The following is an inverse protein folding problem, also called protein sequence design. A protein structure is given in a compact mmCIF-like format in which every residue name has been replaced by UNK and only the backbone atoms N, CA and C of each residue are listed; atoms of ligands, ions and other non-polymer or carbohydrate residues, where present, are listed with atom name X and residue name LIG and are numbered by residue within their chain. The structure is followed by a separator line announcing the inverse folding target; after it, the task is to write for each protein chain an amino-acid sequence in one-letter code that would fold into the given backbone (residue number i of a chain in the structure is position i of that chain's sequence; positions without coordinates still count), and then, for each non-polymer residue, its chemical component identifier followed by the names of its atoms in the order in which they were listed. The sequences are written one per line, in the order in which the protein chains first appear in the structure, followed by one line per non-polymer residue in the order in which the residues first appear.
data_IF_969223204481
#
_entry.id   IF_969223204481
#
_cell.length_a   1.000
_cell.length_b   1.000
_cell.length_c   1.000
_cell.angle_alpha   90.00
_cell.angle_beta   90.00
_cell.angle_gamma   90.00
#
_symmetry.space_group_name_H-M   'P 1'
#
loop_
_entity.id
_entity.type
_entity.pdbx_description
1 polymer ?
#
# COMPACT_ATOMS: atom_id res chain seq x y z
N UNK A 1 34.87 -33.38 45.62
CA UNK A 1 33.47 -32.46 46.47
C UNK A 1 32.02 -33.03 45.48
N UNK A 2 31.46 -33.86 45.73
CA UNK A 2 30.48 -34.32 46.29
C UNK A 2 28.83 -34.16 46.12
N UNK A 3 28.13 -34.78 45.18
CA UNK A 3 27.08 -35.54 45.88
C UNK A 3 25.67 -34.91 45.06
N UNK A 4 24.62 -35.15 44.77
CA UNK A 4 24.07 -36.37 44.59
C UNK A 4 22.90 -36.79 43.59
N UNK A 5 22.46 -37.71 42.97
CA UNK A 5 22.01 -38.88 42.85
C UNK A 5 20.56 -38.88 43.05
N UNK A 6 19.32 -38.69 42.62
CA UNK A 6 18.43 -40.20 42.34
C UNK A 6 17.23 -40.34 41.12
N UNK A 7 17.53 -41.72 40.80
CA UNK A 7 16.76 -42.40 39.56
C UNK A 7 15.77 -43.44 40.49
N UNK A 8 14.98 -43.43 39.35
CA UNK A 8 13.82 -45.08 39.38
C UNK A 8 12.58 -44.45 39.27
N UNK A 9 11.80 -44.46 37.94
CA UNK A 9 11.75 -45.71 37.21
C UNK A 9 10.21 -46.52 37.39
N UNK A 10 9.26 -46.51 36.75
CA UNK A 10 8.37 -47.52 35.77
C UNK A 10 6.82 -48.04 36.28
N UNK A 11 5.78 -47.49 35.63
CA UNK A 11 5.04 -48.32 35.63
C UNK A 11 3.73 -48.04 35.13
N UNK A 12 3.06 -48.02 33.73
CA UNK A 12 2.52 -49.35 32.61
C UNK A 12 1.30 -49.47 33.16
N UNK A 13 0.21 -49.09 32.45
CA UNK A 13 -1.35 -49.90 31.96
C UNK A 13 -1.92 -48.75 31.64
N UNK A 14 -3.20 -48.29 30.08
CA UNK A 14 -3.32 -49.75 29.69
C UNK A 14 -5.21 -49.75 29.02
N UNK A 15 -4.98 -49.72 27.76
CA UNK A 15 -6.14 -49.06 27.09
C UNK A 15 -7.74 -49.04 27.30
N UNK A 16 -8.48 -48.51 26.77
CA UNK A 16 -9.73 -49.12 25.91
C UNK A 16 -10.06 -48.10 25.07
N UNK A 17 -10.61 -48.72 23.50
CA UNK A 17 -11.20 -48.40 22.58
C UNK A 17 -12.34 -48.87 22.72
N UNK A 18 -13.69 -47.84 21.61
CA UNK A 18 -14.28 -48.24 21.24
C UNK A 18 -14.85 -47.55 19.98
N UNK A 19 -15.58 -48.60 19.27
CA UNK A 19 -16.28 -48.02 17.82
C UNK A 19 -17.70 -47.63 18.28
N UNK A 20 -18.25 -46.59 17.38
CA UNK A 20 -18.65 -47.34 16.25
C UNK A 20 -19.81 -45.62 15.76
N UNK A 21 -20.65 -45.26 14.80
CA UNK A 21 -20.87 -46.03 13.68
C UNK A 21 -21.36 -45.22 12.54
N UNK A 22 -21.24 -45.34 11.03
CA UNK A 22 -22.06 -44.86 10.32
C UNK A 22 -23.71 -44.85 10.34
N UNK A 23 -24.11 -43.62 9.55
CA UNK A 23 -25.07 -43.41 8.79
C UNK A 23 -25.45 -42.40 7.80
N UNK A 24 -25.83 -42.84 7.23
CA UNK A 24 -26.04 -42.02 5.78
C UNK A 24 -27.42 -41.04 5.31
N UNK A 25 -27.50 -40.60 4.44
CA UNK A 25 -28.84 -40.04 3.59
C UNK A 25 -29.29 -38.81 4.46
N UNK A 26 -29.55 -37.56 3.52
CA UNK A 26 -30.05 -37.41 1.78
C UNK A 26 -30.10 -36.06 1.59
N UNK A 27 -30.68 -35.60 0.53
CA UNK A 27 -30.85 -34.35 0.17
C UNK A 27 -32.61 -33.71 0.92
N UNK A 28 -32.71 -32.55 0.63
CA UNK A 28 -34.27 -31.92 0.85
C UNK A 28 -33.73 -30.63 0.60
N UNK A 29 -34.75 -29.98 -0.23
CA UNK A 29 -34.94 -28.66 -0.73
C UNK A 29 -35.72 -28.38 -0.52
N UNK A 30 -35.95 -27.03 0.24
CA UNK A 30 -37.67 -26.23 -0.29
C UNK A 30 -37.91 -25.13 1.04
N UNK A 31 -38.86 -24.12 1.24
CA UNK A 31 -38.66 -23.37 1.96
C UNK A 31 -39.88 -22.75 2.76
N UNK A 32 -39.40 -22.09 3.57
CA UNK A 32 -41.53 -21.85 4.32
C UNK A 32 -40.78 -20.73 5.39
N UNK A 33 -41.24 -19.82 5.47
CA UNK A 33 -41.11 -18.82 6.76
C UNK A 33 -42.12 -18.67 7.72
N UNK A 34 -42.08 -18.11 8.57
CA UNK A 34 -42.80 -17.39 9.68
C UNK A 34 -42.68 -18.49 11.35
N UNK A 35 -42.25 -18.26 12.05
CA UNK A 35 -43.28 -17.81 13.22
C UNK A 35 -42.43 -17.40 15.06
N UNK A 36 -42.80 -16.44 15.36
CA UNK A 36 -41.99 -16.10 16.65
C UNK A 36 -42.43 -16.75 17.98
N UNK A 37 -41.25 -17.12 18.99
CA UNK A 37 -41.83 -17.18 20.16
C UNK A 37 -40.52 -17.17 20.84
N UNK A 38 -40.55 -16.12 21.76
CA UNK A 38 -39.44 -15.27 22.39
C UNK A 38 -38.82 -15.84 23.84
N UNK A 39 -38.17 -15.79 23.87
CA UNK A 39 -36.76 -15.86 25.65
C UNK A 39 -36.21 -14.77 25.61
N UNK A 40 -36.77 -14.07 26.55
CA UNK A 40 -35.43 -12.97 26.65
C UNK A 40 -34.55 -13.27 27.59
N UNK A 41 -33.36 -12.87 26.94
CA UNK A 41 -31.91 -12.72 28.26
C UNK A 41 -30.83 -12.79 27.30
N UNK A 42 -30.18 -11.78 26.89
CA UNK A 42 -28.96 -11.18 26.76
C UNK A 42 -29.05 -10.54 25.58
N UNK A 43 -28.88 -9.01 25.89
CA UNK A 43 -28.49 -8.28 24.54
C UNK A 43 -26.62 -8.11 24.34
N UNK A 44 -26.99 -8.86 23.79
CA UNK A 44 -25.37 -9.25 22.88
C UNK A 44 -25.15 -8.27 22.12
N UNK A 45 -24.62 -7.12 21.93
CA UNK A 45 -23.86 -5.99 21.25
C UNK A 45 -23.99 -6.85 19.95
N UNK A 46 -24.29 -7.13 18.76
CA UNK A 46 -24.16 -7.14 17.39
C UNK A 46 -24.03 -6.13 16.84
N UNK A 47 -22.43 -5.93 16.40
CA UNK A 47 -21.47 -4.71 15.49
C UNK A 47 -21.76 -4.87 14.75
N UNK A 48 -23.25 -4.42 13.78
CA UNK A 48 -22.80 -4.35 12.24
C UNK A 48 -22.00 -2.91 12.01
N UNK A 49 -21.41 -2.76 11.47
CA UNK A 49 -20.24 -1.71 10.93
C UNK A 49 -20.96 -1.38 9.67
N UNK A 50 -22.44 -0.42 10.06
CA UNK A 50 -22.71 0.41 9.11
C UNK A 50 -22.27 1.33 9.24
N UNK A 51 -20.98 1.69 7.85
CA UNK A 51 -20.59 2.73 7.36
C UNK A 51 -20.03 2.42 5.55
N UNK A 52 -20.90 1.73 5.01
CA UNK A 52 -20.87 2.29 3.67
C UNK A 52 -21.12 3.47 2.81
N UNK A 53 -20.24 4.15 3.09
CA UNK A 53 -20.46 5.59 2.13
C UNK A 53 -19.67 4.76 1.14
N UNK A 54 -21.02 4.11 0.16
CA UNK A 54 -20.66 3.82 -1.02
C UNK A 54 -21.67 3.81 -2.11
N UNK A 55 -22.06 4.82 -3.10
CA UNK A 55 -22.92 4.67 -4.05
C UNK A 55 -24.13 3.70 -3.94
N UNK A 56 -25.37 3.94 -3.93
CA UNK A 56 -26.30 2.81 -3.67
C UNK A 56 -26.23 1.86 -5.25
N UNK A 57 -25.72 2.46 -6.37
CA UNK A 57 -25.47 1.59 -7.61
C UNK A 57 -24.07 0.52 -7.35
N UNK A 58 -22.91 1.37 -6.74
CA UNK A 58 -21.94 -0.22 -6.81
C UNK A 58 -22.77 -0.80 -5.43
N UNK A 59 -23.55 -1.01 -4.33
CA UNK A 59 -23.89 -1.83 -3.61
C UNK A 59 -25.12 -2.74 -3.88
N UNK A 60 -26.13 -2.18 -5.28
CA UNK A 60 -26.64 -3.12 -5.84
C UNK A 60 -25.57 -4.03 -6.80
N UNK A 61 -24.75 -3.69 -7.57
CA UNK A 61 -23.83 -4.27 -8.30
C UNK A 61 -23.40 -5.40 -8.05
N UNK A 62 -22.92 -5.25 -6.00
CA UNK A 62 -21.93 -6.31 -5.52
C UNK A 62 -22.96 -7.20 -5.25
N UNK A 63 -23.92 -7.12 -5.05
CA UNK A 63 -25.70 -7.73 -4.66
C UNK A 63 -25.72 -8.69 -5.78
N UNK A 64 -25.85 -8.77 -7.04
CA UNK A 64 -25.99 -9.49 -8.27
C UNK A 64 -24.87 -10.23 -8.98
N UNK A 65 -23.72 -10.51 -8.54
CA UNK A 65 -23.02 -11.47 -9.08
C UNK A 65 -21.86 -11.81 -8.52
N UNK A 66 -21.39 -13.02 -7.79
CA UNK A 66 -20.30 -13.25 -7.59
C UNK A 66 -19.73 -13.69 -9.31
N UNK A 67 -18.28 -13.20 -9.96
CA UNK A 67 -18.26 -13.83 -10.66
C UNK A 67 -17.08 -15.02 -9.92
N UNK A 68 -17.14 -15.96 -10.91
CA UNK A 68 -16.77 -17.26 -10.47
C UNK A 68 -15.12 -16.81 -10.91
N UNK A 69 -14.14 -17.31 -10.12
CA UNK A 69 -12.73 -17.37 -10.37
C UNK A 69 -12.39 -18.73 -11.25
N UNK A 70 -11.83 -18.47 -12.16
CA UNK A 70 -10.70 -19.53 -12.69
C UNK A 70 -9.00 -19.34 -12.03
N UNK A 71 -8.71 -19.87 -11.47
CA UNK A 71 -7.69 -20.21 -11.19
C UNK A 71 -6.34 -20.29 -11.84
N UNK A 72 -5.66 -19.22 -12.12
CA UNK A 72 -4.97 -19.16 -13.30
C UNK A 72 -3.69 -18.75 -12.26
N UNK A 73 -2.40 -18.69 -12.87
CA UNK A 73 -1.59 -18.28 -11.65
C UNK A 73 -1.26 -17.24 -11.61
N UNK A 74 -1.51 -16.33 -11.02
CA UNK A 74 -0.95 -15.23 -11.02
C UNK A 74 0.50 -14.58 -11.57
N UNK A 75 0.70 -13.69 -12.26
CA UNK A 75 1.68 -13.36 -13.22
C UNK A 75 2.92 -12.87 -11.85
N UNK A 76 4.67 -13.02 -12.32
CA UNK A 76 5.49 -13.17 -11.90
C UNK A 76 6.36 -11.89 -12.29
N UNK A 77 7.03 -11.81 -12.02
CA UNK A 77 8.30 -10.56 -12.77
C UNK A 77 9.47 -11.85 -13.08
N UNK A 78 9.41 -11.76 -14.52
CA UNK A 78 10.83 -12.65 -14.99
C UNK A 78 12.03 -12.65 -14.68
N UNK A 79 12.86 -12.94 -14.10
CA UNK A 79 14.10 -12.66 -13.63
C UNK A 79 14.91 -12.27 -14.63
N UNK A 80 14.96 -12.70 -15.65
CA UNK A 80 15.71 -11.89 -17.03
C UNK A 80 15.61 -11.11 -18.01
N UNK A 81 15.77 -10.27 -17.73
CA UNK A 81 16.15 -8.55 -17.89
C UNK A 81 15.50 -8.75 -19.84
N UNK A 82 16.20 -8.88 -20.34
CA UNK A 82 15.81 -9.73 -22.01
C UNK A 82 14.42 -10.25 -22.31
N UNK A 83 14.08 -11.36 -21.56
CA UNK A 83 12.57 -11.92 -21.43
C UNK A 83 11.66 -10.94 -20.84
N UNK A 84 12.01 -10.21 -20.03
CA UNK A 84 11.05 -9.34 -19.30
C UNK A 84 10.98 -8.07 -20.25
N UNK A 85 11.50 -7.21 -20.66
CA UNK A 85 11.38 -6.60 -21.98
C UNK A 85 10.98 -6.84 -23.29
N UNK A 86 11.05 -8.49 -23.40
CA UNK A 86 9.98 -8.92 -24.19
C UNK A 86 8.66 -9.42 -24.02
N UNK A 87 8.52 -9.49 -23.18
CA UNK A 87 7.46 -9.53 -22.43
C UNK A 87 6.59 -8.13 -22.41
N UNK A 88 7.44 -7.14 -22.07
CA UNK A 88 6.99 -5.89 -22.25
C UNK A 88 6.51 -4.96 -23.77
N UNK A 89 7.11 -5.44 -24.74
CA UNK A 89 7.01 -5.48 -26.02
C UNK A 89 6.27 -6.30 -26.13
N UNK A 90 5.49 -7.07 -25.93
CA UNK A 90 4.47 -8.60 -26.66
C UNK A 90 3.54 -7.77 -26.75
N UNK A 91 2.78 -7.85 -27.63
CA UNK A 91 1.35 -7.48 -28.05
C UNK A 91 0.39 -7.89 -27.18
N UNK A 92 -0.81 -7.17 -26.75
CA UNK A 92 -1.51 -7.64 -25.62
C UNK A 92 -2.46 -8.64 -26.19
N UNK A 93 -2.69 -9.62 -25.50
CA UNK A 93 -3.12 -10.79 -25.73
C UNK A 93 -5.04 -10.04 -25.54
N UNK A 94 -5.70 -9.49 -26.19
CA UNK A 94 -6.38 -8.51 -25.87
C UNK A 94 -8.07 -9.74 -26.14
N UNK A 95 -8.34 -9.51 -25.17
CA UNK A 95 -10.14 -9.90 -25.27
C UNK A 95 -11.18 -9.20 -26.20
N UNK A 96 -12.19 -9.75 -26.69
CA UNK A 96 -13.21 -9.24 -27.15
C UNK A 96 -13.88 -7.83 -26.45
N UNK A 97 -14.54 -7.67 -25.51
CA UNK A 97 -14.90 -6.37 -24.70
C UNK A 97 -14.04 -6.05 -23.81
N UNK A 98 -12.99 -5.54 -24.41
CA UNK A 98 -11.80 -5.24 -23.37
C UNK A 98 -12.51 -3.95 -22.42
N UNK A 99 -11.47 -4.00 -21.18
CA UNK A 99 -11.65 -2.60 -19.77
C UNK A 99 -10.17 -2.26 -19.59
N UNK A 100 -10.08 -1.15 -19.82
CA UNK A 100 -8.88 -0.38 -18.93
C UNK A 100 -9.17 0.37 -17.95
N UNK A 101 -8.50 0.49 -16.74
CA UNK A 101 -8.05 1.44 -16.01
C UNK A 101 -7.23 2.25 -15.59
N UNK A 102 -6.51 3.09 -15.85
CA UNK A 102 -5.46 4.01 -15.00
C UNK A 102 -5.50 4.19 -13.58
N UNK A 103 -5.17 4.11 -12.63
CA UNK A 103 -5.32 4.52 -11.27
C UNK A 103 -4.12 5.21 -10.50
N UNK A 104 -3.94 6.32 -10.66
CA UNK A 104 -2.90 6.86 -9.35
C UNK A 104 -3.21 7.06 -8.55
N UNK A 105 -2.59 6.46 -7.48
CA UNK A 105 -2.41 6.25 -5.96
C UNK A 105 -1.77 7.82 -5.29
N UNK A 106 -2.21 8.26 -5.12
CA UNK A 106 -1.69 9.50 -4.06
C UNK A 106 -1.57 9.26 -2.69
N UNK A 107 -0.83 10.83 -2.29
CA UNK A 107 -0.58 10.50 -0.73
C UNK A 107 0.28 11.10 0.49
N UNK A 108 0.62 11.46 1.65
CA UNK A 108 1.29 11.87 2.12
C UNK A 108 2.35 10.64 1.94
N UNK A 109 3.98 10.79 2.36
CA UNK A 109 4.64 9.74 2.82
C UNK A 109 4.32 8.46 3.88
N UNK A 110 4.47 7.36 3.57
CA UNK A 110 3.92 6.34 3.89
C UNK A 110 2.90 6.33 4.34
N UNK A 111 2.04 6.71 3.65
CA UNK A 111 0.01 6.25 3.54
C UNK A 111 0.12 4.97 3.24
N UNK A 112 1.20 4.32 2.98
CA UNK A 112 0.59 3.07 2.98
C UNK A 112 0.14 2.47 1.37
N UNK A 113 1.07 3.31 0.14
CA UNK A 113 0.32 3.47 -0.95
C UNK A 113 0.77 2.19 -2.00
N UNK A 114 2.34 1.64 -1.76
CA UNK A 114 2.86 0.73 -2.26
C UNK A 114 2.48 -1.00 -1.48
N UNK A 115 2.26 -0.42 -0.34
CA UNK A 115 1.45 -1.83 0.48
C UNK A 115 0.11 -1.96 -0.20
N UNK A 116 -0.78 -1.17 -0.36
CA UNK A 116 -1.92 -1.45 -1.80
C UNK A 116 -1.67 -1.61 -2.82
N UNK A 117 -0.47 -1.34 -3.34
CA UNK A 117 -0.83 -1.43 -4.81
C UNK A 117 -0.21 -3.15 -4.75
N UNK A 118 0.93 -3.58 -4.22
CA UNK A 118 1.36 -4.66 -3.42
C UNK A 118 0.32 -5.96 -3.32
N UNK A 119 -0.63 -5.66 -2.72
CA UNK A 119 -2.11 -6.30 -2.30
C UNK A 119 -3.11 -6.70 -3.40
N UNK A 120 -3.09 -5.51 -4.21
CA UNK A 120 -4.29 -5.26 -5.06
C UNK A 120 -3.26 -6.68 -6.59
N UNK A 121 -2.29 -6.69 -6.73
CA UNK A 121 -1.24 -7.12 -7.61
C UNK A 121 -1.04 -8.57 -7.18
N UNK A 122 -1.43 -9.03 -6.03
CA UNK A 122 -0.72 -10.57 -4.77
C UNK A 122 -0.05 -10.50 -4.81
N UNK A 123 1.12 -9.84 -5.22
CA UNK A 123 2.75 -9.98 -5.04
C UNK A 123 3.24 -8.28 -4.38
N UNK A 124 4.90 -8.48 -3.99
CA UNK A 124 5.81 -7.57 -3.26
C UNK A 124 5.92 -6.95 -4.03
N UNK A 125 5.54 -6.14 -5.11
CA UNK A 125 6.39 -5.82 -6.42
C UNK A 125 6.98 -4.59 -5.71
N UNK A 126 6.77 -3.72 -5.10
CA UNK A 126 7.16 -2.12 -4.60
C UNK A 126 7.50 -2.46 -3.50
N UNK A 127 8.99 -1.49 -3.10
CA UNK A 127 9.48 -1.76 -1.82
C UNK A 127 8.66 -1.00 -1.00
N UNK A 128 8.35 -1.40 0.57
CA UNK A 128 7.68 -0.95 1.64
C UNK A 128 8.43 -0.49 2.70
N UNK A 129 8.47 0.37 3.01
CA UNK A 129 9.45 0.62 4.53
C UNK A 129 8.31 2.00 5.48
N UNK A 130 8.71 1.77 6.51
CA UNK A 130 8.16 2.60 7.46
C UNK A 130 9.29 4.58 7.59
N UNK A 131 10.30 4.15 6.78
CA UNK A 131 11.10 5.22 6.37
C UNK A 131 10.59 5.98 5.66
N UNK A 132 10.23 7.12 5.56
CA UNK A 132 9.73 8.07 3.99
C UNK A 132 10.70 7.89 2.74
N UNK A 133 10.38 8.47 1.73
CA UNK A 133 11.24 7.88 0.64
C UNK A 133 11.64 6.75 0.55
N UNK A 134 11.08 5.50 0.25
CA UNK A 134 10.90 4.22 -0.06
C UNK A 134 10.61 4.27 -1.63
N UNK A 135 9.71 4.34 -2.20
CA UNK A 135 9.80 4.63 -3.53
C UNK A 135 9.76 5.65 -3.95
N UNK A 136 11.06 5.99 -5.08
CA UNK A 136 11.99 6.98 -5.57
C UNK A 136 11.69 7.64 -6.67
N UNK A 137 10.90 6.26 -7.92
CA UNK A 137 10.77 6.60 -9.35
C UNK A 137 9.10 6.35 -9.02
N UNK A 138 8.49 6.67 -10.24
CA UNK A 138 7.28 6.14 -10.58
C UNK A 138 7.52 5.03 -11.57
N UNK A 139 6.52 3.71 -10.89
CA UNK A 139 6.71 2.76 -11.25
C UNK A 139 5.32 1.67 -11.64
N UNK A 140 4.89 1.39 -12.16
CA UNK A 140 4.00 0.60 -12.85
C UNK A 140 3.29 -0.75 -12.65
N UNK A 141 2.22 -0.88 -12.30
CA UNK A 141 2.06 -2.63 -11.80
C UNK A 141 0.38 -2.56 -12.75
N UNK A 142 0.39 -3.89 -13.04
CA UNK A 142 -0.66 -4.34 -14.05
C UNK A 142 -1.24 -5.60 -13.32
N UNK A 143 -2.94 -5.12 -12.98
CA UNK A 143 -3.50 -6.11 -12.51
C UNK A 143 -4.35 -6.89 -13.82
N UNK A 144 -4.72 -7.89 -14.39
CA UNK A 144 -5.27 -8.26 -15.58
C UNK A 144 -6.34 -9.19 -14.83
N UNK A 145 -7.79 -9.15 -14.39
CA UNK A 145 -8.54 -9.87 -14.53
C UNK A 145 -9.79 -10.12 -15.18
N UNK A 146 -10.07 -11.18 -15.54
CA UNK A 146 -11.29 -11.09 -16.75
C UNK A 146 -11.37 -10.67 -17.77
N UNK A 147 -11.16 -9.51 -18.55
CA UNK A 147 -11.66 -8.68 -19.36
C UNK A 147 -11.70 -7.31 -19.34
N UNK A 148 -11.08 -6.96 -17.88
CA UNK A 148 -10.02 -5.95 -17.32
C UNK A 148 -8.91 -5.47 -16.97
N UNK A 149 -7.86 -4.75 -17.29
CA UNK A 149 -6.95 -4.54 -17.10
C UNK A 149 -6.92 -2.98 -16.02
N UNK A 150 -6.51 -3.26 -14.82
CA UNK A 150 -5.93 -1.91 -14.07
C UNK A 150 -4.67 -1.99 -14.03
N UNK A 151 -4.23 -1.02 -14.33
CA UNK A 151 -2.66 -0.29 -14.19
C UNK A 151 -3.09 0.40 -13.23
N UNK A 152 -1.79 0.21 -12.06
CA UNK A 152 -1.63 1.21 -11.14
C UNK A 152 -0.50 1.57 -11.48
N UNK A 153 -0.55 3.23 -11.04
CA UNK A 153 0.73 4.09 -11.19
C UNK A 153 1.03 4.19 -9.65
N UNK A 154 1.94 3.61 -9.01
CA UNK A 154 2.41 3.94 -7.77
C UNK A 154 3.71 5.15 -7.72
N UNK A 155 3.09 6.09 -7.17
CA UNK A 155 3.68 7.51 -7.16
C UNK A 155 4.78 7.52 -5.99
N UNK A 156 5.70 8.11 -5.88
CA UNK A 156 6.88 8.60 -4.56
C UNK A 156 5.50 9.72 -4.03
N UNK A 157 6.09 9.47 -2.35
CA UNK A 157 4.77 10.06 -1.82
C UNK A 157 5.10 11.81 -1.87
N UNK A 158 4.10 12.47 -2.02
CA UNK A 158 4.05 13.82 -2.37
C UNK A 158 5.15 14.58 -1.04
N UNK A 159 5.88 15.40 -1.92
CA UNK A 159 7.32 15.86 -0.94
C UNK A 159 7.58 17.48 -1.37
N UNK A 160 7.76 18.19 -0.81
CA UNK A 160 8.51 19.48 -0.43
C UNK A 160 9.98 19.58 -1.10
N UNK A 161 10.07 20.70 -2.00
CA UNK A 161 11.49 21.10 -2.36
C UNK A 161 12.47 20.58 -1.40
N UNK A 162 12.18 21.59 0.18
CA UNK A 162 13.00 21.54 1.22
C UNK A 162 13.37 19.87 1.74
N UNK A 163 12.57 19.26 1.59
CA UNK A 163 12.40 18.06 2.18
C UNK A 163 13.77 16.95 0.74
N UNK A 164 13.57 17.17 -0.58
CA UNK A 164 14.08 16.52 -1.16
C UNK A 164 15.68 17.14 -1.16
N UNK A 165 16.10 18.55 -1.03
CA UNK A 165 17.06 18.72 -0.91
C UNK A 165 17.91 18.28 0.54
N UNK A 166 17.19 17.95 1.99
CA UNK A 166 17.87 18.12 2.80
C UNK A 166 18.11 16.63 2.99
N UNK A 167 17.94 15.57 1.93
CA UNK A 167 17.58 14.02 2.11
C UNK A 167 18.48 13.91 0.71
N UNK A 168 19.08 14.83 0.19
CA UNK A 168 19.45 14.01 -1.29
C UNK A 168 18.92 13.80 -2.16
N UNK A 169 17.74 13.83 -2.28
CA UNK A 169 16.74 12.41 -3.06
C UNK A 169 16.84 13.24 -4.37
N UNK A 170 16.56 12.47 -5.54
CA UNK A 170 16.24 12.87 -6.74
C UNK A 170 15.32 14.01 -6.94
N UNK A 171 15.22 14.99 -7.93
CA UNK A 171 14.50 15.92 -8.32
C UNK A 171 13.11 15.59 -8.85
N UNK A 172 13.09 14.02 -9.72
CA UNK A 172 11.74 13.39 -10.29
C UNK A 172 10.81 13.15 -9.14
N UNK A 173 11.07 13.47 -7.77
CA UNK A 173 10.12 13.10 -6.87
C UNK A 173 8.91 14.38 -6.76
N UNK A 174 9.41 15.28 -7.59
CA UNK A 174 8.98 16.80 -7.39
C UNK A 174 7.37 16.44 -8.60
N UNK A 175 7.83 15.91 -9.42
CA UNK A 175 7.75 15.76 -10.87
C UNK A 175 6.77 14.73 -11.54
N UNK A 176 7.08 13.39 -10.61
CA UNK A 176 6.77 12.06 -10.85
C UNK A 176 5.12 11.85 -10.73
N UNK A 177 4.96 12.71 -9.45
CA UNK A 177 3.90 12.34 -8.89
C UNK A 177 2.47 13.09 -9.88
N UNK A 178 2.46 14.46 -10.43
CA UNK A 178 1.69 15.55 -11.17
C UNK A 178 1.87 14.92 -12.82
N UNK A 179 2.51 14.26 -13.47
CA UNK A 179 2.67 13.16 -14.68
C UNK A 179 1.92 12.29 -14.08
N UNK A 180 2.04 11.62 -13.06
CA UNK A 180 1.14 10.43 -13.03
C UNK A 180 -0.41 10.63 -12.95
N UNK A 181 -0.65 12.12 -12.42
CA UNK A 181 -1.96 11.68 -12.43
C UNK A 181 -2.84 12.88 -13.62
N UNK A 182 -1.75 12.90 -14.60
CA UNK A 182 -2.20 13.53 -16.09
C UNK A 182 -2.50 12.26 -17.04
N UNK A 183 -1.89 10.97 -16.58
CA UNK A 183 -1.72 10.02 -17.69
C UNK A 183 -2.95 8.98 -16.61
N UNK A 184 -3.85 9.37 -15.67
CA UNK A 184 -4.86 8.34 -14.80
C UNK A 184 -5.97 8.76 -15.21
N UNK A 185 -6.98 7.53 -15.37
CA UNK A 185 -8.40 7.80 -15.56
C UNK A 185 -8.87 7.73 -14.52
N UNK A 186 -8.53 7.68 -12.63
CA UNK A 186 -9.04 7.42 -11.75
C UNK A 186 -8.06 8.21 -10.32
N UNK A 187 -8.00 9.28 -9.99
CA UNK A 187 -7.30 9.06 -8.36
C UNK A 187 -7.59 8.70 -7.32
N UNK A 188 -6.14 7.97 -6.56
CA UNK A 188 -7.00 7.24 -5.01
C UNK A 188 -6.65 8.43 -4.12
N UNK A 189 -6.65 8.95 -3.58
CA UNK A 189 -6.18 9.59 -1.99
C UNK A 189 -5.92 8.99 -1.37
N UNK A 190 -4.86 8.76 -0.50
CA UNK A 190 -4.40 7.53 0.36
C UNK A 190 -4.48 8.77 1.51
N UNK A 191 -4.81 7.98 2.35
CA UNK A 191 -4.67 9.40 4.01
C UNK A 191 -4.65 7.99 4.97
N UNK A 192 -3.09 7.55 5.85
CA UNK A 192 -3.08 7.14 6.88
C UNK A 192 -3.90 7.16 8.22
N UNK A 193 -4.99 7.10 8.64
CA UNK A 193 -6.04 7.22 9.49
C UNK A 193 -4.95 7.00 11.25
N UNK A 194 -4.24 6.86 11.08
CA UNK A 194 -3.45 5.87 12.29
C UNK A 194 -2.41 7.48 12.92
N UNK A 195 -1.95 7.97 11.98
CA UNK A 195 -1.18 9.62 12.36
C UNK A 195 -2.63 10.58 12.62
N UNK A 196 -2.56 10.54 13.89
CA UNK A 196 -3.39 11.41 14.37
C UNK A 196 -3.28 12.79 13.84
N UNK A 197 -1.89 13.45 13.44
CA UNK A 197 -1.48 14.77 13.30
C UNK A 197 -1.65 15.18 12.18
N UNK A 198 -1.65 13.97 10.81
CA UNK A 198 -1.85 14.09 9.59
C UNK A 198 -3.36 14.02 9.14
N UNK A 199 -3.92 13.02 10.18
CA UNK A 199 -5.26 12.31 9.47
C UNK A 199 -6.34 13.33 9.28
N UNK A 200 -6.52 15.05 10.00
CA UNK A 200 -7.40 15.76 9.92
C UNK A 200 -7.53 16.51 9.22
N UNK A 201 -6.47 16.74 7.93
CA UNK A 201 -6.21 17.94 6.88
C UNK A 201 -5.43 16.35 5.47
N UNK A 202 -5.81 17.10 4.52
CA UNK A 202 -5.32 16.72 2.97
C UNK A 202 -3.86 17.39 3.15
N UNK A 203 -2.82 16.78 3.01
CA UNK A 203 -1.57 17.42 2.56
C UNK A 203 -1.95 18.53 1.46
N UNK A 204 -1.07 19.63 1.62
CA UNK A 204 -1.29 20.77 0.47
C UNK A 204 -0.93 20.40 -0.62
N UNK A 205 0.05 19.28 -1.21
CA UNK A 205 0.65 19.49 -2.27
C UNK A 205 -0.87 17.92 -2.58
N UNK A 206 -1.31 17.10 -1.81
CA UNK A 206 -2.41 16.39 -2.26
C UNK A 206 -3.59 17.36 -3.14
N UNK A 207 -4.08 18.66 -2.14
CA UNK A 207 -5.38 19.27 -2.76
C UNK A 207 -4.74 20.26 -4.15
N UNK A 208 -3.25 20.47 -4.03
CA UNK A 208 -3.03 21.10 -5.45
C UNK A 208 -3.16 20.29 -6.42
N UNK A 209 -2.75 18.70 -6.19
CA UNK A 209 -2.67 17.95 -7.80
C UNK A 209 -4.40 17.83 -8.14
N UNK A 210 -5.02 17.79 -7.03
CA UNK A 210 -7.01 17.52 -7.40
C UNK A 210 -7.61 18.59 -7.94
N UNK A 211 -6.79 20.00 -8.07
CA UNK A 211 -7.40 20.99 -7.96
C UNK A 211 -6.75 21.29 -9.40
N UNK A 212 -5.80 21.06 -9.76
CA UNK A 212 -4.90 21.00 -11.43
C UNK A 212 -5.74 20.10 -11.91
N UNK A 213 -6.20 19.24 -11.65
CA UNK A 213 -7.02 17.92 -12.55
C UNK A 213 -8.34 17.46 -12.26
N UNK A 214 -9.04 18.73 -12.02
CA UNK A 214 -10.98 18.74 -11.55
C UNK A 214 -11.74 17.99 -12.34
N UNK A 215 -11.19 17.56 -13.91
CA UNK A 215 -11.31 16.63 -14.96
C UNK A 215 -11.64 14.88 -14.29
N UNK A 216 -10.20 14.67 -13.63
CA UNK A 216 -10.04 13.22 -12.92
C UNK A 216 -10.85 12.68 -11.97
N UNK A 217 -11.79 11.73 -11.64
CA UNK A 217 -12.51 11.14 -10.79
C UNK A 217 -11.32 11.01 -9.90
N UNK A 218 -11.67 11.36 -8.74
CA UNK A 218 -10.81 11.39 -7.20
C UNK A 218 -11.52 10.26 -6.07
N UNK A 219 -11.14 9.24 -5.59
CA UNK A 219 -11.76 8.51 -4.44
C UNK A 219 -10.98 8.57 -3.10
N UNK A 220 -11.69 8.99 -1.95
CA UNK A 220 -10.66 9.00 -0.54
C UNK A 220 -10.44 7.81 0.13
N UNK A 221 -9.60 7.08 0.26
CA UNK A 221 -9.15 6.07 0.51
C UNK A 221 -8.58 6.06 2.19
N UNK A 222 -8.96 5.52 3.40
CA UNK A 222 -8.27 5.60 4.43
C UNK A 222 -7.74 4.14 5.09
N UNK A 223 -6.54 4.50 5.06
CA UNK A 223 -5.88 3.57 5.18
C UNK A 223 -5.01 3.35 7.09
N UNK A 224 -5.15 1.98 7.47
CA UNK A 224 -4.34 1.41 8.63
C UNK A 224 -5.50 1.76 9.46
N UNK A 225 -6.96 1.34 9.32
CA UNK A 225 -8.16 1.67 9.83
C UNK A 225 -8.06 0.60 11.05
N UNK A 226 -7.04 -0.40 10.55
CA UNK A 226 -6.73 -1.55 11.74
C UNK A 226 -5.93 -0.91 13.38
N UNK A 227 -5.47 0.29 13.04
CA UNK A 227 -4.96 0.66 14.06
C UNK A 227 -5.43 1.77 15.07
N UNK A 228 -6.78 2.27 14.70
CA UNK A 228 -7.85 2.68 14.83
C UNK A 228 -8.67 2.25 16.45
N UNK A 229 -8.33 2.18 17.46
CA UNK A 229 -9.45 1.97 18.46
C UNK A 229 -10.83 2.53 18.72
N UNK A 230 -10.61 3.92 18.19
CA UNK A 230 -12.47 4.28 18.23
C UNK A 230 -13.29 4.72 16.80
N UNK A 231 -13.91 3.86 16.58
CA UNK A 231 -14.38 4.01 15.24
C UNK A 231 -14.98 4.83 14.77
N UNK A 232 -15.71 5.78 15.92
CA UNK A 232 -16.41 6.47 15.26
C UNK A 232 -15.70 8.41 14.84
N UNK A 233 -14.09 8.38 15.19
CA UNK A 233 -13.28 9.20 14.77
C UNK A 233 -13.24 8.79 13.55
N UNK A 234 -13.01 7.92 12.55
CA UNK A 234 -13.63 7.83 10.90
C UNK A 234 -14.32 7.97 10.25
N UNK A 235 -15.62 8.51 11.06
CA UNK A 235 -16.48 9.34 10.41
C UNK A 235 -16.18 10.87 10.73
N UNK A 236 -15.87 11.57 11.98
CA UNK A 236 -15.65 12.44 12.09
C UNK A 236 -13.90 13.22 10.80
N UNK A 237 -13.23 12.15 10.65
CA UNK A 237 -12.23 12.38 9.58
C UNK A 237 -12.80 12.30 8.32
N UNK A 238 -13.74 11.53 8.30
CA UNK A 238 -14.57 11.62 6.52
C UNK A 238 -14.84 12.49 6.47
N UNK A 239 -15.74 13.35 7.41
CA UNK A 239 -16.67 14.55 6.99
C UNK A 239 -15.79 15.35 6.90
N UNK A 240 -14.90 15.81 7.67
CA UNK A 240 -13.63 16.83 7.78
C UNK A 240 -12.89 16.69 6.30
N UNK A 241 -12.33 15.69 6.00
CA UNK A 241 -12.06 14.82 4.84
C UNK A 241 -12.63 15.36 3.08
N UNK A 242 -13.84 14.86 3.37
CA UNK A 242 -14.51 15.18 2.50
C UNK A 242 -15.30 16.46 2.35
N UNK A 243 -15.06 17.32 3.43
CA UNK A 243 -16.04 19.06 3.68
C UNK A 243 -17.38 18.52 3.56
N UNK A 244 -17.49 17.34 4.02
CA UNK A 244 -19.39 16.99 4.15
C UNK A 244 -19.71 16.21 3.09
N UNK A 245 -19.22 16.31 2.00
CA UNK A 245 -19.77 15.88 0.47
C UNK A 245 -19.06 14.76 0.26
N UNK A 246 -19.80 13.59 0.13
CA UNK A 246 -19.43 12.58 -0.98
C UNK A 246 -20.31 12.16 -2.11
N UNK A 247 -20.11 12.38 -3.90
CA UNK A 247 -20.49 12.14 -4.49
C UNK A 247 -21.76 13.49 -5.26
N UNK A 248 -21.48 14.93 -4.71
CA UNK A 248 -21.94 15.27 -4.89
C UNK A 248 -23.92 15.59 -4.25
N UNK A 249 -23.11 14.40 -2.40
CA UNK A 249 -24.70 14.56 -1.98
C UNK A 249 -23.69 15.05 -0.37
N UNK A 250 -24.69 15.98 0.67
CA UNK A 250 -24.36 15.96 1.88
C UNK A 250 -24.06 14.32 2.60
N UNK A 251 -23.22 14.44 3.29
CA UNK A 251 -23.23 13.14 4.32
C UNK A 251 -24.11 12.99 5.39
N UNK A 252 -24.62 12.56 5.36
CA UNK A 252 -25.71 12.21 6.71
C UNK A 252 -25.22 11.41 8.02
N UNK A 253 -23.91 12.25 8.54
CA UNK A 253 -23.51 11.72 9.80
C UNK A 253 -24.26 12.31 10.60
N UNK A 254 -24.46 11.33 11.54
CA UNK A 254 -25.87 11.38 12.70
C UNK A 254 -24.74 12.01 13.73
N UNK A 255 -24.66 13.27 14.51
CA UNK A 255 -23.33 13.63 15.78
C UNK A 255 -23.53 12.78 16.44
N UNK A 256 -22.41 11.62 16.99
CA UNK A 256 -22.15 11.06 17.88
C UNK A 256 -22.19 12.49 19.27
N UNK A 257 -23.43 11.87 19.82
CA UNK A 257 -23.34 12.80 20.72
C UNK A 257 -22.17 12.77 22.06
N UNK A 258 -21.35 13.68 21.87
CA UNK A 258 -19.96 13.68 22.55
C UNK A 258 -20.64 13.69 24.01
N UNK A 259 -20.50 13.00 25.24
CA UNK A 259 -20.86 13.05 26.27
C UNK A 259 -19.86 14.45 26.98
N UNK A 260 -20.49 14.79 28.31
CA UNK A 260 -20.26 16.39 28.39
C UNK A 260 -18.90 16.74 28.91
N UNK A 261 -18.05 15.47 29.56
CA UNK A 261 -16.40 15.52 29.72
C UNK A 261 -15.88 15.25 28.30
N UNK A 262 -16.18 14.70 26.99
CA UNK A 262 -15.72 14.90 25.97
C UNK A 262 -15.13 16.05 25.27
N UNK A 263 -16.02 16.95 25.66
CA UNK A 263 -15.60 18.47 25.32
C UNK A 263 -14.02 19.16 26.05
N UNK A 264 -13.16 18.25 25.59
CA UNK A 264 -12.18 19.30 25.76
C UNK A 264 -11.07 19.46 24.84
N UNK A 265 -11.28 21.20 24.55
CA UNK A 265 -10.00 22.15 23.78
C UNK A 265 -9.25 22.13 25.09
N UNK A 266 -7.84 22.41 24.87
CA UNK A 266 -7.01 23.22 25.16
C UNK A 266 -6.73 23.80 24.04
N UNK A 267 -7.36 25.28 24.46
CA UNK A 267 -6.42 26.44 23.52
C UNK A 267 -5.80 26.90 24.57
N UNK A 268 -4.07 26.29 24.03
CA UNK A 268 -2.92 26.83 24.50
C UNK A 268 -1.71 25.74 23.83
N UNK A 269 -1.64 25.62 22.67
CA UNK A 269 0.32 25.82 22.61
C UNK A 269 0.33 25.85 20.94
N UNK A 270 -0.06 27.57 20.91
CA UNK A 270 0.66 27.69 20.49
C UNK A 270 2.25 28.36 20.94
N UNK A 271 3.07 27.71 21.17
CA UNK A 271 4.51 27.65 21.51
C UNK A 271 5.22 26.80 20.10
N UNK A 272 5.95 27.60 19.13
CA UNK A 272 7.24 27.54 18.14
C UNK A 272 6.97 26.26 17.29
N UNK A 273 6.49 27.04 15.94
CA UNK A 273 6.98 26.90 14.96
C UNK A 273 8.39 27.37 14.90
N UNK A 274 9.26 27.14 14.25
CA UNK A 274 10.19 27.63 14.19
C UNK A 274 10.67 28.89 12.95
N UNK A 275 10.52 29.86 13.42
CA UNK A 275 10.70 30.85 12.24
C UNK A 275 12.12 30.88 12.00
N UNK A 276 12.52 29.94 11.06
CA UNK A 276 12.72 30.02 10.17
C UNK A 276 13.22 31.54 9.12
N UNK A 277 13.44 31.94 9.43
CA UNK A 277 13.69 33.12 8.39
C UNK A 277 14.20 32.62 7.01
N UNK A 278 13.25 32.32 6.19
CA UNK A 278 13.19 32.45 4.76
C UNK A 278 13.44 33.69 4.35
N UNK A 279 14.61 34.30 4.24
CA UNK A 279 14.86 35.19 3.59
C UNK A 279 14.80 34.92 2.06
N UNK A 280 13.79 35.88 1.17
CA UNK A 280 13.44 35.49 -0.02
C UNK A 280 14.87 35.05 -1.10
N UNK A 281 14.94 34.54 -1.04
CA UNK A 281 16.19 33.93 -2.50
C UNK A 281 15.27 33.64 -3.62
N UNK A 282 14.59 34.24 -3.96
CA UNK A 282 14.26 34.09 -5.40
C UNK A 282 14.61 32.57 -6.27
N UNK A 283 13.99 31.71 -6.17
CA UNK A 283 14.43 29.95 -6.32
C UNK A 283 14.30 30.17 -7.53
N UNK A 284 14.88 29.39 -8.80
CA UNK A 284 14.44 29.19 -10.22
C UNK A 284 14.20 28.04 -9.73
N UNK A 285 12.84 27.82 -10.35
CA UNK A 285 12.11 26.76 -10.84
C UNK A 285 10.69 27.14 -10.67
N UNK A 286 9.91 27.91 -11.49
CA UNK A 286 8.51 28.27 -12.22
C UNK A 286 8.83 26.70 -13.03
N UNK A 287 8.08 25.92 -12.27
CA UNK A 287 7.43 24.82 -13.08
C UNK A 287 6.21 24.70 -12.54
N UNK A 288 5.32 25.02 -13.90
CA UNK A 288 4.18 24.71 -14.57
C UNK A 288 2.77 24.10 -13.00
N UNK A 289 2.64 25.97 -12.31
CA UNK A 289 1.35 26.17 -11.37
C UNK A 289 0.69 27.23 -12.49
N UNK A 290 -0.68 26.40 -13.00
CA UNK A 290 -1.70 26.90 -13.99
C UNK A 290 -2.83 27.72 -12.40
N UNK A 291 -2.34 27.45 -11.58
CA UNK A 291 -3.37 27.91 -10.42
C UNK A 291 -3.00 29.36 -10.13
N UNK A 292 -3.78 29.92 -9.68
CA UNK A 292 -3.46 31.77 -9.63
C UNK A 292 -2.80 31.84 -8.10
N UNK A 293 -2.42 32.99 -7.63
CA UNK A 293 -2.04 33.05 -6.20
C UNK A 293 -3.29 32.90 -4.78
N UNK A 294 -4.21 33.15 -5.49
CA UNK A 294 -5.38 33.35 -4.68
C UNK A 294 -6.03 32.10 -4.67
N UNK A 295 -5.93 31.29 -5.60
CA UNK A 295 -6.41 29.81 -5.96
C UNK A 295 -5.59 29.07 -4.73
N UNK A 296 -4.42 29.01 -4.72
CA UNK A 296 -2.88 29.00 -3.46
C UNK A 296 -3.60 29.06 -2.57
N UNK A 297 -3.78 30.45 -1.80
CA UNK A 297 -4.24 30.87 -0.65
C UNK A 297 -5.40 30.44 -0.26
N UNK A 298 -6.54 29.63 -0.69
CA UNK A 298 -7.50 29.07 -0.97
C UNK A 298 -7.62 27.45 0.28
N UNK A 299 -6.46 27.19 -1.48
CA UNK A 299 -6.39 25.69 -1.01
C UNK A 299 -5.47 25.40 0.65
N UNK A 300 -4.34 26.61 0.65
CA UNK A 300 -3.76 26.10 1.86
C UNK A 300 -4.71 25.99 3.27
N UNK A 301 -5.92 27.29 3.12
CA UNK A 301 -6.78 27.34 4.43
C UNK A 301 -7.61 26.28 4.04
N UNK A 302 -7.86 25.13 2.78
CA UNK A 302 -9.12 24.04 2.81
C UNK A 302 -8.05 22.79 3.86
N UNK A 303 -8.86 22.16 4.76
CA UNK A 303 -8.75 20.66 5.66
C UNK A 303 -8.96 19.81 4.31
N UNK A 304 -9.90 19.42 3.69
CA UNK A 304 -10.82 18.56 2.92
C UNK A 304 -10.60 19.23 1.35
N UNK A 305 -11.43 18.13 0.66
CA UNK A 305 -11.87 18.23 -0.62
C UNK A 305 -13.17 17.75 -1.20
N UNK A 306 -14.09 18.42 -1.72
CA UNK A 306 -15.39 18.20 -1.75
C UNK A 306 -15.86 16.92 -2.71
N UNK A 307 -15.35 16.85 -3.71
CA UNK A 307 -15.44 16.71 -4.86
C UNK A 307 -14.74 14.93 -5.04
N UNK A 308 -14.94 14.12 -3.72
CA UNK A 308 -14.61 12.78 -3.66
C UNK A 308 -15.67 12.04 -4.49
N UNK A 309 -15.47 10.95 -5.28
CA UNK A 309 -16.74 10.72 -5.45
C UNK A 309 -17.36 9.06 -4.95
N UNK A 310 -16.31 8.58 -4.18
CA UNK A 310 -16.32 7.46 -2.99
C UNK A 310 -15.36 7.54 -2.11
N UNK A 311 -15.64 7.06 -0.82
CA UNK A 311 -15.12 6.84 0.19
C UNK A 311 -14.84 5.52 0.60
N UNK A 312 -13.38 5.02 0.69
CA UNK A 312 -13.19 3.15 1.36
C UNK A 312 -12.29 3.27 2.60
N UNK A 313 -12.52 2.75 3.23
CA UNK A 313 -11.78 2.26 4.63
C UNK A 313 -11.26 0.97 4.78
N UNK A 314 -9.74 1.05 4.60
CA UNK A 314 -9.18 -0.64 4.51
C UNK A 314 -8.11 -0.59 5.44
N UNK A 315 -7.40 -1.96 5.45
CA UNK A 315 -5.81 -2.14 5.76
C UNK A 315 -5.27 -2.71 4.63
N UNK A 316 -4.24 -2.05 4.48
CA UNK A 316 -3.80 -2.83 3.02
C UNK A 316 -2.72 -3.61 3.93
N UNK A 317 -2.59 -3.67 5.06
CA UNK A 317 -1.64 -4.71 6.05
C UNK A 317 -2.43 -5.70 6.24
N UNK A 318 -3.68 -5.99 6.68
CA UNK A 318 -4.19 -7.18 6.73
C UNK A 318 -5.53 -7.55 5.67
N UNK A 319 -5.07 -6.74 4.76
CA UNK A 319 -5.68 -7.30 3.44
C UNK A 319 -7.50 -6.77 3.82
N UNK A 320 -7.66 -6.30 4.44
CA UNK A 320 -9.33 -6.02 4.70
C UNK A 320 -10.08 -4.78 4.17
N UNK A 321 -11.00 -5.08 3.36
CA UNK A 321 -11.77 -4.23 2.57
C UNK A 321 -11.06 -3.72 1.15
N UNK A 322 -10.18 -4.28 0.58
CA UNK A 322 -8.78 -4.45 -0.63
C UNK A 322 -9.46 -5.03 -1.43
N UNK A 323 -10.21 -5.96 -1.40
CA UNK A 323 -11.02 -6.80 -2.49
C UNK A 323 -12.28 -6.03 -3.10
N UNK A 324 -12.72 -5.27 -1.83
CA UNK A 324 -14.07 -3.71 -2.31
C UNK A 324 -13.83 -3.06 -2.86
N UNK A 325 -12.15 -2.50 -2.96
CA UNK A 325 -11.41 -1.39 -3.93
C UNK A 325 -11.38 -1.93 -5.29
N UNK A 326 -10.42 -3.01 -5.20
CA UNK A 326 -10.50 -3.75 -6.33
C UNK A 326 -11.52 -3.87 -7.33
N UNK A 327 -12.91 -4.61 -6.83
CA UNK A 327 -14.21 -4.31 -7.41
C UNK A 327 -14.90 -3.45 -7.79
N UNK A 328 -14.50 -2.24 -7.00
CA UNK A 328 -15.11 -1.11 -7.98
C UNK A 328 -13.95 -0.64 -8.85
N UNK A 329 -12.85 -0.53 -8.43
CA UNK A 329 -12.03 -0.67 -10.27
C UNK A 329 -12.29 -1.45 -11.31
N UNK A 330 -12.40 -2.19 -11.18
CA UNK A 330 -12.87 -3.29 -12.25
C UNK A 330 -14.52 -2.66 -12.95
N UNK A 331 -15.50 -2.07 -12.13
CA UNK A 331 -16.56 -1.79 -12.15
C UNK A 331 -16.44 -0.48 -12.50
N UNK A 332 -15.19 0.67 -12.61
CA UNK A 332 -15.30 1.62 -13.09
C UNK A 332 -14.18 1.80 -14.61
N UNK A 333 -13.96 1.06 -14.79
CA UNK A 333 -13.23 0.54 -16.14
C UNK A 333 -13.60 0.91 -17.16
N UNK A 334 -13.50 1.46 -18.11
CA UNK A 334 -13.79 2.25 -19.52
C UNK A 334 -13.58 1.29 -20.52
N UNK A 335 -14.73 1.07 -21.50
CA UNK A 335 -14.12 0.12 -22.87
C UNK A 335 -12.49 0.89 -23.05
N UNK A 336 -11.59 -0.04 -23.49
CA UNK A 336 -10.40 0.51 -23.83
C UNK A 336 -9.91 -1.13 -24.63
N UNK A 337 -8.65 -0.73 -25.27
CA UNK A 337 -7.78 -1.57 -25.76
C UNK A 337 -6.53 -1.79 -24.55
N UNK A 338 -6.65 -3.01 -24.05
CA UNK A 338 -5.53 -3.13 -23.04
C UNK A 338 -3.99 -2.81 -23.37
N UNK A 339 -3.17 -2.48 -22.81
CA UNK A 339 -1.81 -1.83 -22.92
C UNK A 339 -0.89 -3.19 -23.01
N UNK A 340 -0.75 -4.22 -22.18
CA UNK A 340 0.08 -5.05 -21.96
C UNK A 340 -0.80 -6.53 -21.98
N UNK A 341 0.51 -7.43 -22.42
CA UNK A 341 0.22 -8.80 -22.33
C UNK A 341 -0.34 -8.96 -20.67
N UNK A 342 -1.21 -9.86 -21.01
CA UNK A 342 -2.11 -10.53 -19.26
C UNK A 342 -0.64 -11.16 -18.26
N UNK A 343 -0.30 -11.75 -18.68
CA UNK A 343 1.23 -12.15 -18.09
C UNK A 343 2.51 -10.65 -17.28
N UNK A 344 2.54 -9.72 -17.74
CA UNK A 344 2.54 -8.27 -17.76
C UNK A 344 2.66 -8.04 -15.81
N UNK A 345 3.47 -7.88 -15.01
CA UNK A 345 3.25 -7.62 -14.06
C UNK A 345 3.74 -5.80 -13.61
N UNK A 346 4.65 -5.55 -14.15
CA UNK A 346 4.96 -4.20 -13.43
C UNK A 346 6.10 -4.07 -14.77
N UNK A 347 6.36 -3.04 -14.97
CA UNK A 347 7.52 -2.54 -16.04
C UNK A 347 8.49 -1.92 -15.44
N UNK A 348 8.78 -2.41 -14.04
CA UNK A 348 10.27 -2.64 -13.63
C UNK A 348 11.17 -3.01 -13.95
N UNK A 349 12.85 -3.16 -14.16
CA UNK A 349 12.95 -4.65 -14.47
C UNK A 349 13.72 -5.22 -13.62
N UNK A 350 14.38 -6.02 -13.13
CA UNK A 350 14.53 -7.72 -12.24
C UNK A 350 15.01 -6.70 -11.72
N UNK A 351 15.85 -5.87 -12.02
CA UNK A 351 17.30 -5.42 -11.23
C UNK A 351 17.19 -4.31 -10.20
N UNK A 352 15.99 -3.75 -11.23
CA UNK A 352 15.12 -2.46 -9.74
C UNK A 352 14.30 -3.02 -9.08
N UNK A 353 13.97 -4.08 -9.43
CA UNK A 353 13.13 -4.58 -8.23
C UNK A 353 13.41 -5.39 -7.36
N UNK A 354 14.81 -6.11 -7.64
CA UNK A 354 15.94 -6.26 -6.34
C UNK A 354 16.74 -5.21 -5.71
N UNK A 355 17.22 -4.20 -6.59
CA UNK A 355 17.99 -2.96 -5.89
C UNK A 355 16.94 -2.75 -4.98
N UNK A 356 15.67 -2.37 -5.20
CA UNK A 356 14.00 -1.70 -4.68
C UNK A 356 14.00 -2.78 -3.05
N UNK A 357 13.98 -3.88 -3.15
CA UNK A 357 13.63 -4.25 -2.17
C UNK A 357 14.74 -4.72 -1.54
N UNK A 358 15.95 -4.85 -1.65
CA UNK A 358 17.67 -4.77 -0.66
C UNK A 358 17.64 -3.18 -0.50
N UNK A 359 16.73 -2.15 -0.78
CA UNK A 359 16.69 -0.73 -0.23
C UNK A 359 15.88 -0.81 0.82
N UNK A 360 14.58 -1.31 0.96
CA UNK A 360 13.64 -1.79 1.57
C UNK A 360 14.80 -1.97 2.85
N UNK A 361 15.53 -2.79 2.79
CA UNK A 361 15.75 -3.66 4.39
C UNK A 361 17.10 -3.07 4.69
N UNK A 362 17.63 -2.27 4.04
CA UNK A 362 18.74 -0.51 4.20
C UNK A 362 18.00 0.60 5.32
N UNK A 363 16.21 0.82 4.20
CA UNK A 363 16.06 1.55 5.42
C UNK A 363 15.19 1.20 6.80
N UNK A 364 14.43 -0.21 6.58
CA UNK A 364 14.34 -0.86 8.06
C UNK A 364 15.34 -1.17 9.28
N UNK A 365 16.37 -1.70 8.88
CA UNK A 365 17.21 -1.91 9.69
C UNK A 365 18.59 -0.85 10.13
N UNK A 366 18.73 0.09 9.23
CA UNK A 366 20.07 1.07 9.57
C UNK A 366 19.58 2.09 10.23
N UNK A 367 20.16 2.80 11.15
CA UNK A 367 19.64 4.19 11.41
C UNK A 367 19.56 5.40 10.78
N UNK A 368 18.84 6.13 11.15
CA UNK A 368 18.79 8.07 10.84
C UNK A 368 18.87 7.73 9.03
N UNK A 369 19.94 8.40 8.75
CA UNK A 369 20.33 9.07 7.52
C UNK A 369 20.86 8.12 6.41
N UNK A 370 21.46 7.02 7.48
CA UNK A 370 22.79 5.99 6.57
C UNK A 370 22.11 5.28 5.60
N UNK A 371 20.90 4.93 5.59
CA UNK A 371 20.04 4.17 4.22
C UNK A 371 20.28 4.99 3.05
N UNK A 372 20.17 6.44 2.91
CA UNK A 372 20.38 7.27 2.18
C UNK A 372 21.59 7.35 0.93
N UNK A 373 22.47 7.42 2.08
CA UNK A 373 24.14 7.15 1.90
C UNK A 373 24.34 6.08 1.40
N UNK A 374 24.35 4.83 1.46
CA UNK A 374 24.47 3.50 0.23
C UNK A 374 24.51 3.68 -0.71
N UNK A 375 24.68 3.17 -1.77
CA UNK A 375 25.06 2.86 -2.79
C UNK A 375 25.58 1.39 -3.14
N UNK A 376 23.77 0.94 -4.41
CA UNK A 376 24.21 -0.43 -4.70
C UNK A 376 24.41 -1.05 -5.87
N UNK A 377 25.66 -2.19 -6.30
CA UNK A 377 25.61 -2.55 -7.61
C UNK A 377 25.67 -4.02 -7.99
N UNK A 378 25.21 -3.91 -8.41
CA UNK A 378 24.78 -5.62 -9.27
C UNK A 378 26.04 -6.28 -9.83
N UNK A 379 26.75 -7.29 -8.86
CA UNK A 379 28.08 -7.75 -9.64
C UNK A 379 27.98 -9.10 -10.54
N UNK A 380 27.51 -9.43 -10.21
CA UNK A 380 26.62 -11.22 -10.71
C UNK A 380 25.54 -10.97 -10.47
N UNK A 381 25.14 -11.98 -11.77
CA UNK A 381 23.32 -12.31 -11.70
C UNK A 381 22.75 -13.12 -12.68
N UNK A 382 23.02 -14.83 -12.41
CA UNK A 382 23.41 -15.56 -13.32
C UNK A 382 21.94 -16.97 -12.42
N UNK A 383 21.68 -17.56 -13.46
CA UNK A 383 20.84 -18.63 -13.40
C UNK A 383 21.72 -19.95 -13.50
N UNK A 384 21.68 -20.64 -11.96
CA UNK A 384 22.32 -21.66 -11.56
C UNK A 384 21.93 -23.37 -12.18
N UNK A 385 22.19 -23.88 -12.30
CA UNK A 385 21.98 -25.98 -12.98
C UNK A 385 20.46 -26.28 -12.31
N UNK A 386 19.66 -25.50 -11.77
CA UNK A 386 18.07 -26.04 -11.07
C UNK A 386 17.35 -24.70 -11.47
N UNK A 387 17.77 -23.39 -11.95
CA UNK A 387 16.68 -22.88 -12.10
C UNK A 387 16.58 -21.86 -10.64
N UNK A 388 17.62 -21.93 -10.06
CA UNK A 388 18.59 -20.96 -9.02
C UNK A 388 19.04 -19.69 -9.19
N UNK A 389 18.36 -18.61 -8.95
CA UNK A 389 18.88 -17.42 -8.95
C UNK A 389 19.68 -17.03 -8.02
N UNK A 390 21.22 -16.80 -8.91
CA UNK A 390 22.39 -16.32 -7.92
C UNK A 390 22.69 -15.04 -8.29
N UNK A 391 22.35 -14.31 -7.26
CA UNK A 391 22.41 -12.53 -7.26
C UNK A 391 23.71 -12.25 -6.21
N UNK A 392 24.63 -11.28 -6.17
CA UNK A 392 25.71 -10.90 -6.02
C UNK A 392 25.72 -8.95 -5.76
N UNK A 393 25.24 -8.74 -5.00
CA UNK A 393 25.01 -7.19 -4.56
C UNK A 393 25.90 -6.73 -3.70
N UNK A 394 26.68 -5.28 -4.13
CA UNK A 394 27.76 -5.17 -3.38
C UNK A 394 27.00 -3.54 -3.07
N UNK A 395 27.17 -3.30 -2.01
CA UNK A 395 27.01 -1.58 -0.95
C UNK A 395 28.13 -1.57 -0.44
N UNK A 396 27.73 0.03 -1.07
CA UNK A 396 29.00 0.77 -0.65
C UNK A 396 28.60 2.11 0.06
N UNK A 397 29.35 2.07 1.34
CA UNK A 397 29.28 3.05 2.32
C UNK A 397 30.52 4.26 2.04
N UNK A 398 30.09 5.48 2.21
CA UNK A 398 30.61 6.90 2.13
C UNK A 398 31.40 6.72 3.26
N UNK A 399 31.23 6.60 4.22
CA UNK A 399 32.19 6.33 5.82
C UNK A 399 32.53 4.58 6.54
N UNK A 400 33.78 4.76 7.32
CA UNK A 400 33.61 3.87 8.09
C UNK A 400 32.87 3.06 8.82
N UNK A 401 32.04 4.22 9.40
CA UNK A 401 30.93 3.87 10.74
C UNK A 401 29.97 3.48 9.61
N UNK A 402 29.53 4.72 8.48
CA UNK A 402 28.41 3.48 7.99
C UNK A 402 28.30 2.22 7.57
N UNK A 403 29.68 1.94 7.34
CA UNK A 403 30.31 0.70 6.69
C UNK A 403 30.03 -0.51 8.11
N UNK A 404 30.61 -0.10 9.15
CA UNK A 404 30.10 -1.41 10.63
C UNK A 404 28.77 -0.90 10.42
N UNK A 405 28.42 -0.11 10.52
CA UNK A 405 26.61 -0.62 10.84
C UNK A 405 26.11 -1.35 9.46
N UNK A 406 26.24 -1.37 8.44
CA UNK A 406 25.79 -2.29 7.53
C UNK A 406 26.15 -3.54 8.00
N UNK A 407 27.57 -3.85 7.98
CA UNK A 407 27.87 -5.59 8.65
C UNK A 407 27.20 -5.76 9.70
N UNK A 408 27.45 -4.72 10.75
CA UNK A 408 26.53 -5.23 12.10
C UNK A 408 27.47 -5.90 12.83
N UNK A 409 26.89 -6.42 14.08
CA UNK A 409 27.80 -7.10 14.95
C UNK A 409 28.01 -8.81 14.21
N UNK A 410 29.11 -9.05 14.23
CA UNK A 410 29.49 -10.36 13.88
C UNK A 410 28.78 -10.32 12.37
N UNK A 411 28.46 -9.47 11.50
CA UNK A 411 27.31 -9.52 9.70
C UNK A 411 26.31 -9.62 10.62
N UNK A 412 25.84 -9.84 11.67
CA UNK A 412 24.08 -10.31 11.85
C UNK A 412 23.13 -9.16 10.55
N UNK A 413 23.98 -8.06 10.74
CA UNK A 413 22.98 -6.95 9.70
C UNK A 413 23.00 -7.20 8.51
N UNK A 414 24.00 -7.54 7.66
CA UNK A 414 24.02 -7.43 6.24
C UNK A 414 23.27 -8.79 6.02
N UNK A 415 23.66 -10.01 7.00
CA UNK A 415 23.46 -11.26 7.07
C UNK A 415 21.28 -11.23 6.72
N UNK A 416 21.13 -11.06 8.04
CA UNK A 416 19.59 -10.52 8.00
C UNK A 416 19.06 -9.86 6.62
N UNK A 417 19.37 -9.00 6.37
CA UNK A 417 19.04 -8.20 5.10
C UNK A 417 19.06 -9.56 4.04
N UNK A 418 20.21 -9.69 3.47
CA UNK A 418 20.21 -10.69 2.41
C UNK A 418 19.57 -11.88 2.65
N UNK A 419 19.08 -12.38 3.47
CA UNK A 419 17.53 -13.57 4.21
C UNK A 419 16.70 -12.90 3.56
N UNK A 420 16.05 -11.84 3.89
CA UNK A 420 15.03 -11.35 3.93
C UNK A 420 14.35 -10.58 2.60
N UNK A 421 15.98 -9.98 2.04
CA UNK A 421 15.58 -9.51 0.61
C UNK A 421 15.41 -11.06 -0.24
N UNK A 422 15.89 -11.99 -0.10
CA UNK A 422 16.43 -12.97 -1.03
C UNK A 422 14.59 -13.89 -0.64
N UNK A 423 14.38 -13.71 0.47
CA UNK A 423 13.01 -14.53 0.31
C UNK A 423 11.84 -13.56 -0.45
N UNK A 424 12.05 -12.19 -0.16
CA UNK A 424 11.05 -11.39 -0.98
C UNK A 424 11.34 -11.40 -2.24
N UNK A 425 12.31 -11.55 -3.07
CA UNK A 425 12.52 -11.82 -4.46
C UNK A 425 12.27 -13.13 -4.65
N UNK A 426 12.00 -14.25 -4.30
CA UNK A 426 11.62 -15.63 -4.39
C UNK A 426 10.11 -15.45 -4.60
N UNK A 427 9.71 -14.85 -3.85
CA UNK A 427 8.00 -14.89 -3.93
C UNK A 427 7.65 -13.72 -5.35
N UNK A 428 8.40 -12.72 -5.65
CA UNK A 428 8.55 -11.92 -7.01
C UNK A 428 8.96 -13.01 -8.11
N UNK A 429 9.75 -13.37 -7.99
CA UNK A 429 10.29 -14.07 -9.60
C UNK A 429 9.88 -15.44 -9.17
N UNK A 430 9.26 -15.83 -8.59
CA UNK A 430 8.92 -17.62 -8.50
C UNK A 430 10.40 -18.45 -8.56
N UNK A 431 11.06 -17.94 -8.18
CA UNK A 431 12.30 -18.48 -7.75
C UNK A 431 13.23 -18.90 -7.18
N UNK A 432 13.71 -19.87 -6.59
CA UNK A 432 14.83 -19.72 -5.30
C UNK A 432 15.87 -18.75 -5.54
N UNK A 433 16.22 -17.78 -4.82
CA UNK A 433 17.38 -16.98 -5.20
C UNK A 433 18.59 -17.54 -3.77
N UNK A 434 19.79 -17.32 -4.50
CA UNK A 434 21.02 -17.08 -3.37
C UNK A 434 21.33 -15.95 -3.82
N UNK A 435 20.83 -15.12 -2.78
CA UNK A 435 21.02 -13.24 -2.43
C UNK A 435 22.26 -13.26 -1.90
N UNK A 436 23.71 -12.71 -2.04
CA UNK A 436 24.80 -12.54 -1.31
C UNK A 436 24.92 -10.83 -1.28
N UNK A 437 24.90 -10.00 -0.30
CA UNK A 437 25.04 -8.63 -0.09
C UNK A 437 26.66 -8.71 0.44
N UNK A 438 27.51 -7.95 -0.02
CA UNK A 438 28.89 -7.43 0.05
C UNK A 438 28.61 -6.17 0.25
N UNK A 439 30.02 -5.53 1.59
CA UNK A 439 29.72 -4.26 1.76
C UNK A 439 31.42 -3.86 1.37
N UNK A 440 31.48 -2.51 1.61
CA UNK A 440 32.70 -1.87 0.71
C UNK A 440 32.48 -0.28 1.17
N UNK A 441 33.73 0.16 1.71
CA UNK A 441 34.03 1.68 1.39
C UNK A 441 33.97 2.01 0.35
N UNK A 442 33.24 3.44 -0.48
CA UNK A 442 33.55 3.79 -1.36
C UNK A 442 34.89 4.40 -1.55
N UNK A 443 35.61 4.02 -1.95
CA UNK A 443 37.19 4.77 -1.88
C UNK A 443 36.98 5.83 -3.13
#
# INVERSE_FOLDING_TARGET
MAFRVFARSVRFCGRLAASAQKQSASEGLFPGGASCRGVEGRKGFVFVPACFITSEAFLTRLANGAILKADAPLPSVLPNSGEHLSLLLRHPDQPAKSKVLKVAIIGSPNAGKSTLSNQLLGRKVFAVSKKVHTTRNRAMGVLTEGDTQIILLDTPGLTTVSKVKRHQLEKSLLVDPWNTVKEADLMVVMVDVADRWMCSRLDFEVLKCLAQHPDTPAILVLNKVDKVKAKDRLLDITAVLTCGMVNGHKMRVRPVIKPPWAKKLPDNHLESLDEENHTETKSPSELNYQLSKEQLKVLRSQLGWPHFKDVFMLSSVDSDDVETLKTYFITKAKTGSWKYHSEVLTDQSPEEVCTNLIREKLLEYLPQEVPYAVTQSIEFWQEGENGELHINVKLYAKKDTHMKMLIGTAGQVVARMAQEAGEDLGRVFLRNIKLKLSVKLKT
#
